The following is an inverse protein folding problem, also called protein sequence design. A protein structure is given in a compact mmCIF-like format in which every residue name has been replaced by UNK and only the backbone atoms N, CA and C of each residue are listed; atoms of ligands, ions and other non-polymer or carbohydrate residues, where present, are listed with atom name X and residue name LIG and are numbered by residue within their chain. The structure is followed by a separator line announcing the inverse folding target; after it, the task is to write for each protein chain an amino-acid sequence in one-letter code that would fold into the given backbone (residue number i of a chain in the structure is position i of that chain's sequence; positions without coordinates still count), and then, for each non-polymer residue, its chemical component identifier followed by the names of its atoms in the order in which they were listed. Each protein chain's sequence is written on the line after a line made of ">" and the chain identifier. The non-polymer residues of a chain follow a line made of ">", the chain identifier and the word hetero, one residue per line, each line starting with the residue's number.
data_IF_898095909310
#
_entry.id   IF_898095909310
#
_cell.length_a   1.000
_cell.length_b   1.000
_cell.length_c   1.000
_cell.angle_alpha   90.00
_cell.angle_beta   90.00
_cell.angle_gamma   90.00
#
_symmetry.space_group_name_H-M   'P 1'
#
loop_
_entity.id
_entity.type
_entity.pdbx_description
1 polymer ?
#
# COMPACT_ATOMS: atom_id res chain seq x y z
N UNK A 1 -10.68 -0.17 14.74
CA UNK A 1 -11.22 0.75 13.70
C UNK A 1 -12.43 1.55 14.75
N UNK A 2 -12.84 1.35 15.86
CA UNK A 2 -13.69 1.37 16.64
C UNK A 2 -14.52 2.52 16.86
N UNK A 3 -13.75 3.71 16.60
CA UNK A 3 -13.89 5.24 17.34
C UNK A 3 -14.51 6.06 16.65
N UNK A 4 -15.17 5.93 15.47
CA UNK A 4 -15.73 6.68 14.63
C UNK A 4 -17.27 5.94 15.07
N UNK A 5 -17.78 4.56 15.33
CA UNK A 5 -18.83 4.53 16.25
C UNK A 5 -19.13 5.05 17.28
N UNK A 6 -18.11 5.32 18.76
CA UNK A 6 -18.04 5.52 19.93
C UNK A 6 -18.03 6.85 19.70
N UNK A 7 -17.75 8.07 18.58
CA UNK A 7 -17.51 9.25 18.80
C UNK A 7 -19.06 10.09 19.01
N UNK A 8 -19.33 11.67 19.57
CA UNK A 8 -20.29 11.89 19.56
C UNK A 8 -21.03 12.44 18.01
N UNK A 9 -21.95 12.99 18.11
CA UNK A 9 -22.99 13.34 16.54
C UNK A 9 -22.16 14.85 16.23
N UNK A 10 -21.37 15.59 16.87
CA UNK A 10 -20.91 16.71 16.11
C UNK A 10 -19.29 16.06 15.88
N UNK A 11 -18.77 15.32 16.64
CA UNK A 11 -17.12 14.68 16.24
C UNK A 11 -17.23 13.64 14.85
N UNK A 12 -18.54 13.13 14.81
CA UNK A 12 -18.98 12.80 13.34
C UNK A 12 -19.05 13.29 12.04
N UNK A 13 -20.17 14.60 12.63
CA UNK A 13 -19.76 15.41 11.22
C UNK A 13 -18.74 15.73 10.81
N UNK A 14 -17.69 16.40 12.22
CA UNK A 14 -16.73 17.25 11.51
C UNK A 14 -15.83 16.00 10.90
N UNK A 15 -15.47 15.06 11.56
CA UNK A 15 -14.93 14.10 10.13
C UNK A 15 -15.95 14.03 8.91
N UNK A 16 -17.00 13.74 8.79
CA UNK A 16 -17.34 13.57 7.60
C UNK A 16 -17.16 14.57 6.58
N UNK A 17 -17.90 16.02 7.14
CA UNK A 17 -16.76 16.71 6.27
C UNK A 17 -15.34 17.05 5.99
N UNK A 18 -14.08 16.65 7.00
CA UNK A 18 -13.13 16.46 6.63
C UNK A 18 -13.00 15.64 5.15
N UNK A 19 -13.90 14.31 5.18
CA UNK A 19 -13.78 13.72 4.55
C UNK A 19 -13.56 13.67 2.73
N UNK A 20 -14.56 14.99 3.11
CA UNK A 20 -15.32 15.68 1.50
C UNK A 20 -13.87 16.03 1.03
N UNK A 21 -13.14 15.35 -0.40
CA UNK A 21 -12.73 16.24 -1.29
C UNK A 21 -11.11 15.74 -0.66
N UNK A 22 -10.88 14.92 0.38
CA UNK A 22 -9.60 14.11 0.63
C UNK A 22 -9.08 13.14 0.13
N UNK A 23 -7.71 13.02 0.29
CA UNK A 23 -6.74 11.92 -0.50
C UNK A 23 -6.07 11.07 0.37
N UNK A 24 -6.94 10.00 0.66
CA UNK A 24 -5.82 9.11 0.76
C UNK A 24 -4.58 8.12 0.26
N UNK A 25 -3.01 8.40 0.69
CA UNK A 25 -2.45 8.18 0.10
C UNK A 25 -1.82 6.60 0.58
N UNK A 26 -2.46 5.67 1.70
CA UNK A 26 -1.83 4.62 1.84
C UNK A 26 -3.21 3.64 2.31
N UNK A 27 -3.87 3.26 1.58
CA UNK A 27 -5.08 2.11 1.61
C UNK A 27 -4.62 0.59 1.48
N UNK A 28 -4.77 -0.23 2.29
CA UNK A 28 -4.81 -1.72 2.03
C UNK A 28 -5.45 -2.10 2.04
N UNK A 29 -6.26 -2.98 0.54
CA UNK A 29 -7.06 -3.50 0.42
C UNK A 29 -6.76 -4.55 -0.31
N UNK A 30 -8.07 -5.20 -0.63
CA UNK A 30 -7.65 -6.56 -1.21
C UNK A 30 -7.97 -6.56 -2.57
N UNK A 31 -7.72 -7.75 -3.47
CA UNK A 31 -6.95 -9.43 -3.23
C UNK A 31 -5.26 -9.09 -2.65
N UNK A 32 -5.03 -9.69 -1.79
CA UNK A 32 -3.77 -9.73 -1.49
C UNK A 32 -3.89 -11.03 -0.82
N UNK A 33 -2.02 -11.41 -0.92
CA UNK A 33 -1.69 -12.43 0.19
C UNK A 33 -1.53 -11.85 1.68
N UNK A 34 -1.34 -10.76 2.06
CA UNK A 34 -2.04 -10.80 3.67
C UNK A 34 -3.61 -10.67 3.65
N UNK A 35 -4.00 -10.82 4.51
CA UNK A 35 -5.86 -10.71 4.88
C UNK A 35 -5.92 -9.58 5.24
N UNK A 36 -7.36 -9.08 3.91
CA UNK A 36 -7.79 -7.98 4.40
C UNK A 36 -9.67 -7.65 4.76
N UNK A 37 -9.72 -7.04 5.20
CA UNK A 37 -10.90 -6.62 5.81
C UNK A 37 -11.74 -6.14 4.57
N UNK A 38 -11.31 -5.94 3.81
CA UNK A 38 -12.33 -5.02 2.36
C UNK A 38 -11.38 -5.33 1.18
N UNK A 39 -12.16 -4.90 -0.21
CA UNK A 39 -11.50 -5.16 -1.08
C UNK A 39 -11.55 -3.73 -1.73
N UNK A 40 -10.97 -3.85 -3.12
CA UNK A 40 -10.17 -2.91 -3.47
C UNK A 40 -11.73 -1.80 -4.23
N UNK A 41 -13.21 -2.43 -4.55
CA UNK A 41 -14.12 -2.24 -5.17
C UNK A 41 -14.74 -1.86 -4.19
N UNK A 42 -14.58 -2.45 -2.78
CA UNK A 42 -15.30 -1.74 -1.24
C UNK A 42 -14.87 -0.61 -1.13
N UNK A 43 -13.42 -0.24 -0.88
CA UNK A 43 -12.85 0.95 -0.80
C UNK A 43 -13.35 2.27 -1.42
N UNK A 44 -13.55 1.92 -2.76
CA UNK A 44 -13.71 3.04 -3.94
C UNK A 44 -15.25 3.45 -3.42
N UNK A 45 -15.88 2.26 -3.07
CA UNK A 45 -17.52 2.80 -2.78
C UNK A 45 -17.53 3.31 -1.66
N UNK A 46 -17.02 2.88 -0.32
CA UNK A 46 -16.95 3.82 1.07
C UNK A 46 -16.06 5.28 0.72
N UNK A 47 -15.19 5.00 -0.17
CA UNK A 47 -14.29 6.73 -0.49
C UNK A 47 -15.91 7.37 -1.56
N UNK A 48 -16.02 6.74 -2.35
CA UNK A 48 -17.72 7.91 -2.88
C UNK A 48 -18.50 8.00 -1.88
N UNK A 49 -19.10 7.32 -1.22
CA UNK A 49 -20.10 7.23 -0.19
C UNK A 49 -19.90 8.68 0.08
N UNK A 50 -18.54 9.00 1.22
CA UNK A 50 -18.19 9.98 2.05
C UNK A 50 -17.47 11.19 1.12
N UNK A 51 -17.83 10.80 0.02
CA UNK A 51 -16.87 12.37 -1.04
C UNK A 51 -15.57 12.19 -1.21
N UNK A 52 -15.34 11.52 -0.93
CA UNK A 52 -13.09 11.50 -0.88
C UNK A 52 -13.07 12.22 -2.43
N UNK A 53 -11.84 12.89 -2.66
CA UNK A 53 -11.41 13.17 -4.35
C UNK A 53 -10.32 11.65 -4.69
N UNK A 54 -10.04 10.87 -3.84
CA UNK A 54 -8.81 9.92 -4.20
C UNK A 54 -8.54 8.80 -3.06
N UNK A 55 -8.44 8.10 -3.48
CA UNK A 55 -7.46 6.78 -2.87
C UNK A 55 -6.64 5.87 -3.61
N UNK A 56 -5.50 5.90 -2.76
CA UNK A 56 -3.94 4.99 -3.42
C UNK A 56 -4.01 3.41 -2.36
N UNK A 57 -4.25 2.76 -3.20
CA UNK A 57 -4.04 1.07 -3.11
C UNK A 57 -2.60 0.91 -3.12
N UNK A 58 -2.18 0.00 -1.74
CA UNK A 58 -0.52 -0.32 -1.46
C UNK A 58 -1.10 -1.58 -1.54
N UNK A 59 -0.19 -2.45 -2.40
CA UNK A 59 0.02 -3.67 -1.68
C UNK A 59 1.72 -3.73 -0.93
N UNK A 60 2.15 -4.94 -0.83
CA UNK A 60 3.28 -5.52 -0.29
C UNK A 60 4.19 -6.16 -1.54
N UNK A 61 3.42 -6.82 -2.50
CA UNK A 61 3.75 -7.67 -2.96
C UNK A 61 3.93 -7.19 -4.74
N UNK A 62 2.88 -6.81 -5.42
CA UNK A 62 2.04 -6.77 -5.97
C UNK A 62 1.79 -4.96 -6.12
N UNK A 63 2.12 -3.94 -7.57
CA UNK A 63 1.47 -3.23 -8.24
C UNK A 63 0.07 -3.51 -7.98
N UNK A 64 -0.78 -2.46 -7.76
CA UNK A 64 -1.71 -2.26 -7.36
C UNK A 64 -2.12 -1.50 -9.04
N UNK A 65 -1.40 -0.71 -9.48
CA UNK A 65 -1.49 0.57 -11.07
C UNK A 65 -2.28 -0.27 -12.14
N UNK A 66 -1.85 -1.53 -12.89
CA UNK A 66 -2.94 -2.18 -13.81
C UNK A 66 -4.60 -2.04 -13.42
N UNK A 67 -4.67 -2.79 -11.84
CA UNK A 67 -5.98 -2.69 -11.33
C UNK A 67 -6.62 -1.36 -11.19
N UNK A 68 -5.97 0.19 -10.77
CA UNK A 68 -6.50 1.00 -10.59
C UNK A 68 -6.96 1.24 -11.89
N UNK A 69 -5.67 1.20 -12.99
CA UNK A 69 -6.54 1.63 -14.40
C UNK A 69 -7.59 1.14 -15.14
N UNK A 70 -8.03 -0.23 -14.95
CA UNK A 70 -9.03 -0.85 -15.10
C UNK A 70 -10.14 -0.44 -14.04
N UNK A 71 -10.36 -0.13 -13.32
CA UNK A 71 -11.14 0.11 -12.19
C UNK A 71 -11.81 1.78 -12.58
N UNK A 72 -10.50 2.63 -12.51
CA UNK A 72 -10.79 4.09 -13.26
C UNK A 72 -11.55 3.76 -14.50
N UNK A 73 -11.53 3.17 -15.60
CA UNK A 73 -12.54 3.44 -16.43
C UNK A 73 -13.74 2.29 -16.05
N UNK A 74 -13.66 1.87 -15.74
CA UNK A 74 -14.86 0.71 -15.25
C UNK A 74 -15.86 1.08 -14.31
N UNK A 75 -15.44 2.07 -13.47
CA UNK A 75 -16.23 2.28 -12.39
C UNK A 75 -15.90 4.10 -11.86
N UNK A 76 -15.94 4.49 -12.77
CA UNK A 76 -16.01 5.90 -13.17
C UNK A 76 -16.91 6.84 -12.58
N UNK A 77 -18.34 5.88 -12.34
CA UNK A 77 -19.65 6.84 -11.46
C UNK A 77 -19.16 6.81 -10.10
N UNK A 78 -18.14 6.51 -9.93
CA UNK A 78 -17.72 6.41 -8.35
C UNK A 78 -17.48 7.59 -7.79
N UNK A 79 -17.08 8.58 -8.96
CA UNK A 79 -16.22 9.95 -8.95
C UNK A 79 -14.87 10.16 -8.11
N UNK A 80 -14.49 8.91 -7.58
CA UNK A 80 -13.03 9.19 -6.86
C UNK A 80 -12.09 8.51 -7.40
N UNK A 81 -10.92 9.14 -7.85
CA UNK A 81 -9.74 8.68 -8.38
C UNK A 81 -9.06 7.78 -7.64
N UNK A 82 -9.09 6.42 -8.66
CA UNK A 82 -7.94 5.22 -7.68
C UNK A 82 -6.61 5.26 -8.11
N UNK A 83 -6.06 5.20 -7.26
CA UNK A 83 -4.43 6.02 -7.06
C UNK A 83 -3.43 3.79 -6.93
N UNK A 84 -2.42 4.32 -7.59
CA UNK A 84 -1.44 3.11 -7.06
C UNK A 84 -0.06 3.54 -6.93
N UNK A 85 1.36 2.12 -6.69
CA UNK A 85 2.41 2.59 -6.96
C UNK A 85 3.12 1.60 -7.20
N UNK A 86 4.32 1.55 -7.10
CA UNK A 86 5.48 0.30 -7.20
C UNK A 86 6.19 0.14 -5.98
N UNK A 87 5.89 -1.41 -5.16
CA UNK A 87 6.77 -1.23 -3.91
C UNK A 87 8.07 -2.12 -4.64
N UNK A 88 8.89 -1.62 -4.12
CA UNK A 88 10.02 -2.00 -4.39
C UNK A 88 10.74 -3.44 -3.52
N UNK A 89 10.37 -4.26 -3.06
CA UNK A 89 10.40 -5.25 -2.49
C UNK A 89 11.13 -6.81 -3.63
N UNK A 90 11.21 -7.72 -3.02
CA UNK A 90 11.48 -8.82 -3.98
C UNK A 90 10.58 -9.63 -5.23
N UNK A 91 9.41 -9.08 -4.61
CA UNK A 91 8.59 -9.31 -6.08
C UNK A 91 8.81 -8.42 -7.25
N UNK A 92 9.36 -7.57 -7.35
CA UNK A 92 10.42 -6.96 -8.12
C UNK A 92 11.56 -7.28 -8.60
N UNK A 93 11.95 -7.44 -7.71
CA UNK A 93 13.54 -7.81 -7.92
C UNK A 93 14.04 -6.93 -6.48
N UNK A 94 13.69 -6.23 -5.72
CA UNK A 94 14.50 -5.23 -5.33
C UNK A 94 14.17 -3.68 -5.69
N UNK A 95 15.21 -2.92 -5.15
CA UNK A 95 15.84 -1.17 -6.25
C UNK A 95 15.64 -1.84 -7.70
N UNK A 96 14.38 -1.68 -8.47
CA UNK A 96 14.22 -2.30 -9.79
C UNK A 96 13.65 -0.77 -10.46
N UNK A 97 14.62 0.20 -11.38
CA UNK A 97 14.28 1.24 -11.96
C UNK A 97 13.64 1.12 -13.16
N UNK A 98 13.79 -0.72 -13.68
CA UNK A 98 12.93 -0.81 -15.05
C UNK A 98 11.52 -0.87 -14.71
N UNK A 99 10.95 -1.82 -12.98
CA UNK A 99 9.36 -1.60 -12.46
C UNK A 99 9.35 -0.63 -12.38
N UNK A 100 9.77 0.80 -11.74
CA UNK A 100 9.55 2.37 -12.18
C UNK A 100 9.17 2.48 -12.61
N UNK A 101 9.97 2.58 -14.24
CA UNK A 101 9.85 2.91 -15.56
C UNK A 101 8.21 2.72 -15.62
N UNK A 102 8.24 1.23 -16.13
CA UNK A 102 6.99 0.77 -16.40
C UNK A 102 5.75 1.15 -15.66
N UNK A 103 5.73 0.63 -13.94
CA UNK A 103 4.52 1.73 -13.76
C UNK A 103 4.39 2.90 -13.63
N UNK A 104 5.15 4.10 -13.77
CA UNK A 104 5.13 5.25 -14.00
C UNK A 104 4.15 5.78 -15.43
N UNK A 105 4.38 4.68 -16.33
CA UNK A 105 4.20 5.09 -17.52
C UNK A 105 2.82 4.46 -17.53
N UNK A 106 2.57 3.22 -17.11
CA UNK A 106 1.10 2.80 -17.11
C UNK A 106 0.24 3.71 -16.17
N UNK A 107 0.91 4.07 -15.18
CA UNK A 107 -0.59 5.18 -13.95
C UNK A 107 0.18 5.36 -12.70
N UNK A 108 0.74 4.80 -12.17
CA UNK A 108 1.47 4.68 -10.49
C UNK A 108 2.28 5.93 -10.94
N UNK A 109 1.86 6.65 -9.32
CA UNK A 109 1.80 7.68 -8.88
C UNK A 109 2.50 7.94 -7.76
N UNK A 110 3.54 6.64 -6.79
CA UNK A 110 4.21 6.69 -6.12
C UNK A 110 4.77 5.19 -5.97
N UNK A 111 6.17 5.45 -5.23
CA UNK A 111 7.30 4.27 -4.76
C UNK A 111 7.27 3.89 -4.01
N UNK A 112 7.44 2.91 -3.38
CA UNK A 112 7.84 2.42 -2.05
C UNK A 112 9.08 1.90 -2.41
N UNK A 113 9.99 2.36 -1.32
CA UNK A 113 11.46 1.52 -1.33
C UNK A 113 11.07 0.14 -0.55
N UNK A 114 12.00 -0.97 -0.76
CA UNK A 114 11.62 -2.07 -0.01
C UNK A 114 10.90 -2.03 1.43
N UNK A 115 10.27 -2.58 1.54
CA UNK A 115 9.40 -2.90 3.22
C UNK A 115 9.60 -3.79 4.14
N UNK A 116 9.04 -5.20 3.90
CA UNK A 116 9.59 -6.34 4.24
C UNK A 116 10.61 -6.78 3.35
N UNK A 117 11.38 -6.91 2.63
CA UNK A 117 12.46 -7.42 2.14
C UNK A 117 13.44 -6.70 2.78
N UNK A 118 13.02 -4.96 3.18
CA UNK A 118 14.03 -4.62 3.30
C UNK A 118 15.46 -5.04 5.02
N UNK A 119 16.68 -5.24 4.77
CA UNK A 119 17.25 -6.00 5.82
C UNK A 119 16.89 -5.45 7.22
N UNK A 120 16.99 -3.91 7.23
CA UNK A 120 16.73 -3.08 8.17
C UNK A 120 15.56 -3.36 9.02
N UNK A 121 14.15 -3.57 8.33
CA UNK A 121 13.06 -3.96 8.69
C UNK A 121 13.21 -5.43 9.13
N UNK A 122 14.15 -6.55 8.39
CA UNK A 122 13.99 -7.98 8.67
C UNK A 122 14.72 -8.08 10.20
N UNK A 123 15.65 -7.22 10.74
CA UNK A 123 16.57 -7.39 11.34
C UNK A 123 15.96 -6.58 12.68
N UNK A 124 15.45 -5.89 12.35
CA UNK A 124 14.06 -4.97 13.44
C UNK A 124 13.02 -6.15 14.12
N UNK A 125 12.41 -7.02 12.69
CA UNK A 125 11.91 -8.15 13.03
C UNK A 125 11.95 -9.44 13.80
N UNK A 126 13.12 -9.41 13.50
CA UNK A 126 14.13 -10.88 14.41
C UNK A 126 14.24 -10.63 15.84
N UNK A 127 14.36 -9.55 15.82
CA UNK A 127 14.59 -8.62 17.31
C UNK A 127 13.86 -8.22 18.28
N UNK A 128 12.05 -8.87 17.96
CA UNK A 128 11.21 -8.54 18.17
C UNK A 128 10.07 -9.53 18.66
N UNK A 129 10.43 -10.16 19.52
CA UNK A 129 9.92 -11.54 19.74
C UNK A 129 8.33 -11.57 19.88
N UNK A 130 7.46 -10.31 19.83
CA UNK A 130 6.49 -9.95 19.60
C UNK A 130 5.47 -9.27 18.09
N UNK A 131 6.66 -9.27 17.68
CA UNK A 131 6.42 -8.49 16.01
C UNK A 131 5.02 -9.39 14.96
N UNK A 132 5.23 -10.88 15.51
CA UNK A 132 4.19 -11.13 14.53
C UNK A 132 2.75 -11.29 15.31
N UNK A 133 2.54 -10.55 16.86
CA UNK A 133 1.18 -10.30 16.76
C UNK A 133 0.41 -8.94 16.59
N UNK A 134 2.01 -7.71 15.57
CA UNK A 134 1.69 -6.51 16.07
C UNK A 134 1.44 -6.22 14.14
N UNK A 135 1.68 -7.44 13.50
CA UNK A 135 1.19 -7.31 11.77
C UNK A 135 0.57 -8.41 10.82
N UNK A 136 0.20 -8.15 10.56
CA UNK A 136 -1.05 -9.20 9.38
C UNK A 136 -0.19 -10.10 8.94
N UNK A 137 0.46 -11.42 9.05
CA UNK A 137 0.74 -12.49 8.31
C UNK A 137 -0.30 -12.89 6.92
N UNK A 138 1.28 -13.47 6.18
CA UNK A 138 0.48 -14.18 4.94
C UNK A 138 -0.76 -15.22 5.51
N UNK A 139 -1.64 -15.38 4.62
CA UNK A 139 -2.29 -16.96 4.39
C UNK A 139 -2.08 -17.40 4.44
N UNK A 140 -0.91 -18.00 3.43
CA UNK A 140 -0.29 -19.32 3.33
C UNK A 140 1.55 -19.43 3.77
N UNK A 141 2.42 -20.04 4.18
CA UNK A 141 3.12 -19.81 3.95
C UNK A 141 4.28 -19.15 2.95
N UNK A 142 4.78 -18.20 2.42
CA UNK A 142 5.71 -18.17 1.45
C UNK A 142 7.11 -17.64 1.34
N UNK A 143 7.92 -17.58 0.58
CA UNK A 143 9.22 -17.54 0.55
C UNK A 143 9.77 -16.72 1.15
N UNK A 144 10.75 -17.02 2.18
CA UNK A 144 11.48 -16.27 3.43
C UNK A 144 12.18 -15.04 2.03
N UNK A 145 12.25 -13.56 2.63
CA UNK A 145 12.41 -12.74 1.60
C UNK A 145 13.90 -12.76 2.05
N UNK A 146 14.28 -12.46 0.62
CA UNK A 146 15.90 -11.85 0.47
C UNK A 146 16.46 -10.12 0.81
N UNK A 147 16.88 -10.42 2.18
CA UNK A 147 17.25 -9.03 2.42
C UNK A 147 18.09 -8.24 1.42
N UNK A 148 17.26 -7.00 1.40
CA UNK A 148 17.56 -6.09 0.20
C UNK A 148 18.48 -4.59 1.07
N UNK A 149 19.67 -4.28 0.57
CA UNK A 149 19.82 -3.45 1.70
C UNK A 149 20.59 -2.27 -0.01
N UNK A 150 20.91 -1.05 0.50
CA UNK A 150 21.55 -0.02 -0.47
C UNK A 150 23.39 -0.06 -0.12
N UNK A 151 23.39 -0.47 0.93
CA UNK A 151 25.04 -0.41 1.29
C UNK A 151 25.97 -1.60 0.82
N UNK A 152 27.03 -1.49 0.78
CA UNK A 152 28.32 -2.77 0.87
C UNK A 152 28.79 -2.54 2.54
N UNK A 153 29.48 -3.83 2.38
CA UNK A 153 29.28 -4.26 3.75
C UNK A 153 30.23 -2.84 4.81
N UNK A 154 31.30 -2.10 4.14
CA UNK A 154 31.89 -1.12 4.29
C UNK A 154 31.11 0.19 4.52
N UNK A 155 30.00 0.64 4.31
CA UNK A 155 28.70 1.54 4.61
C UNK A 155 28.83 2.29 2.97
N UNK A 156 29.34 1.93 1.92
CA UNK A 156 29.44 2.99 0.49
C UNK A 156 27.81 2.07 0.22
N UNK A 157 27.32 3.25 -0.80
CA UNK A 157 26.72 2.76 -1.55
C UNK A 157 26.63 1.72 -2.50
N UNK A 158 25.82 1.02 -2.95
CA UNK A 158 25.66 -0.32 -4.24
C UNK A 158 25.97 0.75 -5.32
N UNK A 159 26.36 0.37 -6.47
CA UNK A 159 26.91 1.08 -7.53
C UNK A 159 25.38 1.05 -8.18
N UNK A 160 24.77 -0.06 -8.64
CA UNK A 160 22.80 -0.45 -9.29
C UNK A 160 22.16 0.48 -8.25
N UNK A 161 22.55 1.19 -7.37
CA UNK A 161 21.43 1.72 -6.68
C UNK A 161 21.48 3.01 -7.17
#
# INVERSE_FOLDING_TARGET
>A
MDNYHKASKERKKLIEKLLIGAVDLHCHSGPSVMPRSIDHIEVAKEASKVGMKAVLYKDHYYSATPVTELLNKHFSQLNVKLLSGVPLNNTVGGINRYAVDHGINLGAKLVWMPTFSAENHIKAHESDEDFDKKFPTTKEAMLAPTPLKVTKSNGELIDEV
#
